data_IF_271008146703
#
_entry.id   IF_271008146703
#
_cell.length_a   1.000
_cell.length_b   1.000
_cell.length_c   1.000
_cell.angle_alpha   90.00
_cell.angle_beta   90.00
_cell.angle_gamma   90.00
#
_symmetry.space_group_name_H-M   'P 1'
#
loop_
_entity.id
_entity.type
_entity.pdbx_description
1 polymer ?
#
# COMPACT_ATOMS: atom_id res chain seq x y z
N UNK A 1 31.62 0.18 12.58
CA UNK A 1 30.40 0.48 12.51
C UNK A 1 30.06 1.48 11.27
N UNK A 2 28.96 0.82 10.66
CA UNK A 2 29.25 1.41 8.77
C UNK A 2 28.42 2.94 9.09
N UNK A 3 27.44 3.35 10.10
CA UNK A 3 26.41 4.21 9.99
C UNK A 3 25.83 4.93 11.46
N UNK A 4 26.34 6.01 11.94
CA UNK A 4 25.42 6.79 13.19
C UNK A 4 24.94 7.60 12.74
N UNK A 5 23.67 7.78 13.14
CA UNK A 5 22.73 8.80 12.73
C UNK A 5 22.78 9.51 14.00
N UNK A 6 23.15 11.25 14.51
CA UNK A 6 22.73 11.66 15.65
C UNK A 6 22.20 13.01 16.05
N UNK A 7 21.63 12.73 17.52
CA UNK A 7 21.14 14.52 17.30
C UNK A 7 19.59 14.59 16.95
N UNK A 8 19.16 12.87 16.49
CA UNK A 8 17.17 13.34 16.01
C UNK A 8 17.05 13.06 16.89
N UNK A 9 15.60 13.63 16.70
CA UNK A 9 14.03 13.00 17.23
C UNK A 9 13.80 11.21 16.82
N UNK A 10 13.79 10.50 17.10
CA UNK A 10 12.73 9.21 16.72
C UNK A 10 11.44 9.13 17.47
N UNK A 11 10.99 8.66 16.20
CA UNK A 11 9.27 8.56 16.30
C UNK A 11 8.82 7.05 16.02
N UNK A 12 8.44 6.58 17.26
CA UNK A 12 7.96 4.64 16.98
C UNK A 12 6.57 4.91 17.32
N UNK A 13 5.78 4.15 17.35
CA UNK A 13 4.49 3.93 17.48
C UNK A 13 4.01 4.58 18.86
N UNK A 14 4.62 4.40 19.97
CA UNK A 14 3.91 4.93 21.01
C UNK A 14 5.24 5.69 22.21
N UNK A 15 6.11 6.49 21.34
CA UNK A 15 6.63 7.30 21.76
C UNK A 15 7.95 8.60 20.79
N UNK A 16 7.89 9.41 21.34
CA UNK A 16 8.54 10.83 20.73
C UNK A 16 10.16 10.71 21.73
N UNK A 17 11.32 10.51 20.99
CA UNK A 17 12.39 10.88 21.84
C UNK A 17 13.53 11.09 21.27
N UNK A 18 14.79 11.73 21.67
CA UNK A 18 16.02 12.32 21.68
C UNK A 18 16.67 10.90 21.68
N UNK A 19 17.62 10.43 20.42
CA UNK A 19 18.68 9.82 20.57
C UNK A 19 19.25 9.42 19.44
N UNK A 20 20.72 9.03 19.27
CA UNK A 20 21.58 8.43 17.98
C UNK A 20 21.32 7.07 17.78
N UNK A 21 20.79 6.96 16.59
CA UNK A 21 21.11 5.61 16.20
C UNK A 21 22.82 5.11 15.38
N UNK A 22 22.67 3.77 16.00
CA UNK A 22 24.11 2.98 15.60
C UNK A 22 23.88 1.80 14.52
N UNK A 23 24.51 1.95 13.35
CA UNK A 23 23.80 1.02 12.57
C UNK A 23 25.41 0.21 11.80
N UNK A 24 25.17 -0.81 12.05
CA UNK A 24 26.45 -2.07 11.48
C UNK A 24 25.71 -3.35 10.66
N UNK A 25 26.35 -3.55 9.61
CA UNK A 25 26.08 -4.86 8.84
C UNK A 25 24.27 -4.29 8.16
N UNK A 26 23.88 -3.64 8.23
CA UNK A 26 22.41 -2.73 7.83
C UNK A 26 21.36 -3.53 8.94
N UNK A 27 21.85 -3.37 10.03
CA UNK A 27 20.93 -3.50 11.04
C UNK A 27 21.47 -2.70 12.43
N UNK A 28 20.16 -1.97 13.08
CA UNK A 28 20.43 -1.29 14.10
C UNK A 28 20.69 -1.78 15.28
N UNK A 29 22.02 -1.44 15.46
CA UNK A 29 22.68 -2.18 16.85
C UNK A 29 22.87 -1.67 18.05
N UNK A 30 22.55 -0.08 17.99
CA UNK A 30 22.11 0.70 19.59
C UNK A 30 21.16 1.59 19.42
N UNK A 31 20.39 2.02 20.60
CA UNK A 31 19.65 3.53 20.42
C UNK A 31 20.29 4.04 22.29
N UNK A 32 21.00 5.42 21.85
CA UNK A 32 21.71 5.46 22.73
C UNK A 32 21.86 7.42 23.10
N UNK A 33 22.26 7.74 24.12
CA UNK A 33 22.33 9.02 24.11
C UNK A 33 23.23 10.07 23.74
N UNK A 34 24.25 8.87 23.30
CA UNK A 34 25.69 9.49 22.62
C UNK A 34 26.25 8.18 22.16
N UNK A 35 26.53 8.47 20.99
CA UNK A 35 26.78 7.46 20.22
C UNK A 35 28.65 7.58 20.09
N UNK A 36 28.80 8.86 20.27
CA UNK A 36 30.35 8.78 19.89
C UNK A 36 30.43 9.52 18.35
N UNK A 37 31.38 9.24 17.60
CA UNK A 37 31.79 9.50 16.19
C UNK A 37 32.64 8.30 15.20
N UNK A 38 32.76 7.35 15.90
CA UNK A 38 33.74 6.41 15.17
C UNK A 38 32.83 4.95 14.37
N UNK A 39 32.34 5.76 13.59
CA UNK A 39 31.60 5.20 12.12
C UNK A 39 32.40 5.72 11.10
N UNK A 40 32.06 4.85 9.59
CA UNK A 40 32.39 5.15 8.66
C UNK A 40 31.58 6.46 8.10
N UNK A 41 30.75 6.28 8.62
CA UNK A 41 29.64 7.60 8.18
C UNK A 41 29.22 7.95 9.72
N UNK A 42 28.90 9.32 9.60
CA UNK A 42 28.15 10.10 10.98
C UNK A 42 27.35 11.28 10.41
N UNK A 43 25.82 11.38 10.07
CA UNK A 43 24.86 12.21 9.81
C UNK A 43 24.34 12.68 11.02
N UNK A 44 24.40 14.07 11.14
CA UNK A 44 24.06 15.25 12.35
C UNK A 44 21.99 15.15 11.64
N UNK A 45 21.32 14.49 12.21
CA UNK A 45 19.85 14.66 12.57
C UNK A 45 18.92 15.65 13.25
N UNK A 46 20.18 17.25 13.60
CA UNK A 46 19.55 18.14 14.40
C UNK A 46 18.31 18.51 13.83
N UNK A 47 17.28 18.98 14.79
CA UNK A 47 16.17 19.48 14.54
C UNK A 47 14.78 18.36 13.14
N UNK A 48 15.89 17.21 13.17
CA UNK A 48 15.00 16.32 11.91
C UNK A 48 14.31 15.46 12.52
N UNK A 49 13.51 14.56 12.20
CA UNK A 49 12.83 13.64 12.65
C UNK A 49 13.52 12.01 11.92
N UNK A 50 13.58 11.40 12.91
CA UNK A 50 14.31 9.30 12.63
C UNK A 50 13.37 8.49 12.85
N UNK A 51 12.56 8.51 11.61
CA UNK A 51 11.45 7.39 11.40
C UNK A 51 11.89 6.08 10.43
N UNK A 52 11.16 5.10 10.85
CA UNK A 52 11.38 4.01 10.32
C UNK A 52 10.99 4.21 8.54
N UNK A 53 11.33 3.05 8.16
CA UNK A 53 11.28 3.18 6.28
C UNK A 53 9.81 2.59 6.40
N UNK A 54 9.10 3.34 5.65
CA UNK A 54 7.34 3.20 5.16
C UNK A 54 7.44 1.64 4.22
N UNK A 55 6.37 1.07 4.93
CA UNK A 55 5.65 -0.34 4.03
C UNK A 55 4.25 0.20 3.42
N UNK A 56 5.10 0.22 1.81
CA UNK A 56 3.82 0.18 1.29
C UNK A 56 3.20 -1.37 1.03
N UNK A 57 1.94 -1.76 1.26
CA UNK A 57 1.57 -3.24 1.45
C UNK A 57 0.64 -3.21 0.25
N UNK A 58 0.46 -2.44 -0.94
CA UNK A 58 -0.34 -2.61 -1.55
C UNK A 58 0.44 -2.31 -3.12
N UNK A 59 0.52 -2.64 -3.84
CA UNK A 59 1.29 -2.34 -5.21
C UNK A 59 1.49 -3.35 -6.54
N UNK A 60 1.06 -2.43 -7.63
CA UNK A 60 0.65 -3.01 -8.75
C UNK A 60 2.07 -2.42 -9.99
N UNK A 61 3.12 -3.58 -9.90
CA UNK A 61 4.22 -2.86 -10.76
C UNK A 61 4.24 -3.82 -11.68
N UNK A 62 4.62 -3.82 -13.16
CA UNK A 62 4.34 -4.43 -14.33
C UNK A 62 3.51 -5.15 -14.25
N UNK A 63 2.01 -4.46 -13.73
CA UNK A 63 0.75 -5.38 -13.78
C UNK A 63 0.48 -5.25 -15.05
N UNK A 64 0.01 -6.27 -15.74
CA UNK A 64 -1.09 -6.28 -17.46
C UNK A 64 -2.37 -6.12 -16.16
N UNK A 65 -2.93 -5.08 -16.82
CA UNK A 65 -4.45 -4.37 -16.41
C UNK A 65 -5.06 -3.80 -17.34
N UNK A 66 -6.06 -3.73 -18.00
CA UNK A 66 -6.95 -3.01 -18.72
C UNK A 66 -6.38 -2.55 -20.33
N UNK A 67 -5.67 -4.21 -20.30
CA UNK A 67 -5.49 -3.90 -21.97
C UNK A 67 -3.74 -3.63 -22.33
N UNK A 68 -3.65 -3.02 -21.46
CA UNK A 68 -1.89 -2.34 -20.89
C UNK A 68 -1.20 -3.29 -19.73
N UNK A 69 0.10 -2.47 -19.65
CA UNK A 69 0.81 -3.06 -18.58
C UNK A 69 0.86 -1.41 -17.64
N UNK A 70 0.55 -1.79 -16.24
CA UNK A 70 1.19 -0.41 -15.39
C UNK A 70 2.39 0.42 -15.94
N UNK A 71 2.73 1.22 -16.02
CA UNK A 71 3.70 2.65 -16.44
C UNK A 71 5.34 1.87 -15.36
N UNK A 72 4.99 1.91 -14.58
CA UNK A 72 6.07 1.65 -13.20
C UNK A 72 6.50 0.03 -13.80
N UNK A 73 7.60 -0.63 -13.69
CA UNK A 73 8.49 -1.65 -13.55
C UNK A 73 8.84 -1.62 -12.07
N UNK A 74 9.30 -2.83 -12.07
CA UNK A 74 9.89 -2.93 -10.42
C UNK A 74 10.86 -2.00 -10.07
N UNK A 75 11.72 -1.74 -11.35
CA UNK A 75 12.87 -0.48 -10.67
C UNK A 75 12.49 0.97 -10.60
N UNK A 76 11.77 1.32 -11.87
CA UNK A 76 11.43 2.43 -11.63
C UNK A 76 9.85 2.98 -10.19
N UNK A 77 9.00 1.65 -10.08
CA UNK A 77 8.04 1.61 -9.18
C UNK A 77 9.20 2.10 -7.37
N UNK A 78 9.78 0.94 -7.51
CA UNK A 78 10.64 0.52 -5.81
C UNK A 78 11.73 2.01 -6.21
N UNK A 79 12.09 1.87 -7.13
CA UNK A 79 12.87 4.09 -6.69
C UNK A 79 12.22 5.07 -6.49
N UNK A 80 10.85 5.10 -7.17
CA UNK A 80 10.06 5.97 -6.63
C UNK A 80 9.41 6.02 -4.90
N UNK A 81 9.40 4.38 -4.49
CA UNK A 81 9.09 4.10 -3.03
C UNK A 81 10.04 4.85 -2.37
N UNK A 82 11.88 4.73 -2.51
CA UNK A 82 12.88 4.75 -1.73
C UNK A 82 12.74 6.62 -1.80
N UNK A 83 12.46 7.46 -2.56
CA UNK A 83 12.33 8.55 -3.12
C UNK A 83 11.16 9.05 -1.59
N UNK A 84 10.26 8.35 -1.54
CA UNK A 84 8.95 8.98 -0.52
C UNK A 84 9.36 8.19 0.35
N UNK A 85 10.63 7.59 1.01
CA UNK A 85 10.96 7.17 2.23
C UNK A 85 10.02 5.81 2.64
N UNK A 86 9.49 4.90 1.65
CA UNK A 86 9.08 3.84 1.43
C UNK A 86 10.29 3.36 0.86
N UNK A 87 10.56 1.65 2.21
CA UNK A 87 11.59 0.66 2.28
C UNK A 87 11.45 -0.49 1.99
N UNK A 88 10.18 -0.99 1.91
CA UNK A 88 9.53 -1.95 1.32
C UNK A 88 8.61 -1.68 0.58
N UNK A 89 7.74 -2.68 -0.23
CA UNK A 89 7.38 -2.87 -1.27
C UNK A 89 6.31 -4.22 -1.48
N UNK A 90 5.06 -4.23 -1.19
CA UNK A 90 4.24 -5.60 -1.58
C UNK A 90 3.41 -5.35 -3.01
N UNK A 91 3.89 -6.66 -3.65
CA UNK A 91 3.66 -6.55 -5.03
C UNK A 91 2.36 -7.85 -4.97
N UNK A 92 1.50 -7.42 -5.58
CA UNK A 92 0.27 -8.58 -6.04
C UNK A 92 0.63 -9.13 -7.26
N UNK A 93 0.80 -10.59 -7.00
CA UNK A 93 0.84 -11.82 -8.20
C UNK A 93 -0.57 -12.41 -8.51
N UNK A 94 -0.68 -11.66 -10.13
CA UNK A 94 -1.69 -12.83 -10.62
C UNK A 94 -1.49 -14.26 -10.85
N UNK A 95 -2.55 -14.80 -10.19
CA UNK A 95 -1.68 -16.46 -10.42
C UNK A 95 -2.67 -16.43 -12.07
N UNK A 96 -1.92 -17.15 -13.14
CA UNK A 96 -2.43 -17.86 -14.14
C UNK A 96 -3.13 -18.98 -13.42
N UNK A 97 -4.15 -19.47 -14.56
CA UNK A 97 -5.40 -20.53 -14.42
C UNK A 97 -4.22 -21.79 -14.47
N UNK A 98 -4.87 -22.43 -13.75
CA UNK A 98 -3.80 -23.83 -13.69
C UNK A 98 -1.86 -23.95 -12.82
N UNK A 99 -1.91 -22.69 -12.71
CA UNK A 99 -0.52 -22.07 -12.42
C UNK A 99 -0.72 -22.79 -10.57
N UNK A 100 0.15 -22.80 -10.09
CA UNK A 100 0.49 -23.00 -8.44
C UNK A 100 1.11 -21.67 -7.81
N UNK A 101 0.28 -21.63 -6.67
CA UNK A 101 1.18 -20.26 -6.02
C UNK A 101 2.54 -19.91 -5.81
N UNK A 102 3.32 -21.29 -5.57
CA UNK A 102 4.52 -21.31 -5.31
C UNK A 102 5.01 -21.11 -7.25
N UNK A 103 4.80 -21.85 -8.04
CA UNK A 103 5.01 -21.41 -9.08
C UNK A 103 5.16 -20.38 -10.09
N UNK A 104 3.55 -19.07 -9.49
CA UNK A 104 3.67 -17.97 -9.54
C UNK A 104 4.34 -16.66 -8.83
N UNK A 105 4.63 -16.99 -7.47
CA UNK A 105 6.02 -16.97 -6.74
C UNK A 105 6.81 -16.18 -7.80
N UNK A 106 7.43 -17.57 -7.98
CA UNK A 106 9.22 -18.06 -8.40
C UNK A 106 8.63 -17.38 -9.74
N UNK A 107 7.99 -16.99 -10.47
CA UNK A 107 8.01 -16.33 -11.78
C UNK A 107 7.64 -14.61 -11.72
N UNK A 108 6.96 -14.21 -10.59
CA UNK A 108 7.22 -12.68 -10.28
C UNK A 108 8.74 -12.43 -9.72
N UNK A 109 9.07 -13.58 -8.68
CA UNK A 109 10.41 -13.15 -7.90
C UNK A 109 11.42 -13.12 -8.85
N UNK A 110 11.52 -13.79 -10.00
CA UNK A 110 12.55 -13.63 -11.26
C UNK A 110 12.48 -12.34 -12.62
N UNK A 111 11.44 -11.92 -11.96
CA UNK A 111 11.57 -10.11 -12.78
C UNK A 111 11.52 -9.24 -11.88
N UNK A 112 11.88 -9.49 -10.35
CA UNK A 112 11.45 -8.23 -9.28
C UNK A 112 13.05 -8.27 -9.09
N UNK A 113 13.65 -9.40 -9.10
CA UNK A 113 14.79 -9.80 -7.93
C UNK A 113 16.17 -9.05 -8.43
N UNK A 114 16.32 -8.17 -10.04
CA UNK A 114 17.19 -7.98 -10.53
C UNK A 114 17.03 -6.63 -10.60
N UNK A 115 16.00 -6.16 -10.35
CA UNK A 115 15.58 -4.46 -10.78
C UNK A 115 15.01 -3.97 -9.62
N UNK A 116 14.49 -4.38 -8.29
CA UNK A 116 14.02 -4.27 -7.26
C UNK A 116 15.03 -3.28 -6.70
N UNK A 117 15.13 -2.06 -5.98
CA UNK A 117 15.97 -0.92 -5.79
C UNK A 117 15.55 -0.55 -3.99
N UNK A 118 14.55 -1.21 -3.60
CA UNK A 118 14.71 -1.73 -1.90
C UNK A 118 13.73 -2.87 -1.90
N UNK A 119 13.79 -3.20 -0.79
CA UNK A 119 12.86 -4.82 -0.43
C UNK A 119 11.55 -4.57 -0.63
N UNK A 120 11.11 -6.27 -0.91
CA UNK A 120 9.69 -6.40 -1.75
C UNK A 120 9.33 -7.61 -0.82
N UNK A 121 8.36 -7.82 -1.29
CA UNK A 121 7.37 -9.34 -0.57
C UNK A 121 6.24 -9.14 -1.72
N UNK A 122 5.42 -10.24 -1.34
CA UNK A 122 4.19 -10.34 -2.16
C UNK A 122 2.71 -10.85 -1.77
N UNK A 123 1.90 -10.69 -1.94
CA UNK A 123 0.55 -11.45 -1.93
C UNK A 123 0.46 -11.97 -3.30
N UNK A 124 -0.15 -12.77 -2.88
CA UNK A 124 -0.54 -13.74 -4.34
C UNK A 124 -2.35 -13.89 -4.80
N UNK A 125 -2.58 -12.79 -5.73
CA UNK A 125 -4.40 -13.03 -6.10
C UNK A 125 -4.80 -14.40 -6.70
N UNK A 126 -5.55 -15.21 -5.52
CA UNK A 126 -6.23 -16.40 -6.26
C UNK A 126 -7.13 -16.32 -7.41
N UNK A 127 -7.11 -17.04 -8.35
CA UNK A 127 -8.07 -16.75 -9.36
C UNK A 127 -8.54 -18.46 -9.87
N UNK A 128 -7.84 -19.62 -9.25
CA UNK A 128 -8.05 -20.79 -9.63
C UNK A 128 -7.62 -21.50 -8.81
N UNK A 129 -9.10 -22.04 -8.14
CA UNK A 129 -9.18 -23.59 -6.66
C UNK A 129 -9.20 -24.83 -7.58
N UNK A 130 -8.93 -25.11 -8.80
CA UNK A 130 -9.60 -26.17 -9.17
C UNK A 130 -8.49 -27.41 -8.78
N UNK A 131 -8.53 -28.70 -9.56
CA UNK A 131 -7.57 -29.73 -9.10
C UNK A 131 -6.50 -29.96 -8.25
N UNK A 132 -7.14 -29.15 -7.05
CA UNK A 132 -5.77 -29.36 -5.78
C UNK A 132 -5.00 -28.24 -5.92
N UNK A 133 -5.85 -27.13 -6.48
CA UNK A 133 -4.42 -26.09 -6.65
C UNK A 133 -4.68 -24.86 -5.15
N UNK A 134 -5.81 -25.15 -4.42
CA UNK A 134 -6.21 -24.45 -3.40
C UNK A 134 -5.01 -25.03 -2.34
N UNK A 135 -4.42 -26.14 -2.38
CA UNK A 135 -3.78 -26.57 -1.66
C UNK A 135 -2.37 -25.82 -1.34
N UNK A 136 -1.71 -26.01 -2.63
CA UNK A 136 -0.53 -25.17 -2.75
C UNK A 136 -0.47 -23.08 -2.10
N UNK A 137 -2.07 -22.92 -1.78
CA UNK A 137 -1.92 -21.61 -0.63
C UNK A 137 -0.48 -22.22 0.61
N UNK A 138 -1.00 -23.41 0.94
CA UNK A 138 -0.06 -23.90 2.72
C UNK A 138 1.32 -24.14 1.97
N UNK A 139 1.87 -24.66 0.85
CA UNK A 139 3.10 -24.38 0.08
C UNK A 139 3.41 -23.50 -0.29
N UNK A 140 2.78 -22.00 -0.47
CA UNK A 140 3.22 -20.79 -0.54
C UNK A 140 3.69 -20.02 0.86
N UNK A 141 3.05 -20.62 1.98
CA UNK A 141 2.83 -20.02 3.24
C UNK A 141 4.91 -20.82 4.04
N UNK A 142 4.50 -22.02 3.30
CA UNK A 142 5.87 -22.73 3.68
C UNK A 142 7.25 -22.55 2.75
N UNK A 143 7.16 -21.85 1.55
CA UNK A 143 7.94 -20.98 0.82
C UNK A 143 8.10 -19.62 1.56
N UNK A 144 7.26 -19.15 2.23
CA UNK A 144 7.57 -17.83 2.50
C UNK A 144 6.59 -16.76 2.58
N UNK A 145 5.48 -17.26 1.47
CA UNK A 145 4.69 -15.94 1.55
C UNK A 145 3.18 -16.37 1.79
N UNK A 146 2.75 -15.96 3.21
CA UNK A 146 1.16 -16.08 3.89
C UNK A 146 0.23 -14.98 4.23
N UNK A 147 0.65 -14.13 2.74
CA UNK A 147 -1.47 -13.36 2.59
C UNK A 147 -1.39 -14.05 0.86
N UNK A 148 -2.81 -13.58 0.61
CA UNK A 148 -3.27 -13.85 -0.61
C UNK A 148 -4.77 -12.57 -0.47
N UNK A 149 -4.70 -12.94 -2.19
CA UNK A 149 -6.24 -11.60 -1.97
C UNK A 149 -6.90 -12.43 -2.98
N UNK A 150 -8.16 -11.97 -2.96
CA UNK A 150 -9.62 -12.51 -3.53
C UNK A 150 -9.98 -10.99 -4.09
N UNK A 151 -10.59 -11.27 -5.42
CA UNK A 151 -11.30 -9.85 -5.75
C UNK A 151 -13.05 -10.72 -5.87
N UNK A 152 -13.88 -9.62 -6.01
CA UNK A 152 -15.20 -9.84 -6.10
C UNK A 152 -15.71 -9.45 -6.88
N UNK A 153 -15.34 -8.76 -8.13
CA UNK A 153 -15.14 -7.72 -9.09
C UNK A 153 -14.41 -8.40 -10.00
N UNK A 154 -14.26 -7.81 -11.21
CA UNK A 154 -13.74 -8.32 -12.68
C UNK A 154 -14.10 -9.75 -13.00
N UNK A 155 -14.40 -9.93 -14.52
CA UNK A 155 -13.76 -11.34 -14.81
C UNK A 155 -13.37 -12.61 -14.52
N UNK A 156 -12.05 -12.22 -13.68
CA UNK A 156 -11.37 -13.15 -12.32
C UNK A 156 -11.86 -13.11 -11.50
N UNK A 157 -12.97 -12.23 -10.80
CA UNK A 157 -13.46 -12.17 -10.00
C UNK A 157 -13.94 -13.93 -9.24
N UNK A 158 -13.82 -14.08 -7.84
CA UNK A 158 -14.41 -15.25 -7.48
C UNK A 158 -15.68 -15.57 -6.71
N UNK A 159 -16.39 -16.73 -6.74
CA UNK A 159 -17.69 -16.76 -6.34
C UNK A 159 -17.27 -16.92 -4.75
N UNK A 160 -18.61 -16.43 -4.07
CA UNK A 160 -18.49 -16.87 -2.72
C UNK A 160 -18.42 -18.00 -2.07
N UNK A 161 -18.82 -19.14 -2.97
CA UNK A 161 -17.81 -20.16 -2.29
C UNK A 161 -16.76 -20.55 -2.78
N UNK A 162 -16.13 -20.04 -3.44
CA UNK A 162 -14.22 -20.55 -3.59
C UNK A 162 -14.11 -18.97 -2.54
N UNK A 163 -14.52 -17.95 -2.71
CA UNK A 163 -14.06 -17.30 -1.17
C UNK A 163 -14.17 -17.64 0.01
N UNK A 164 -15.31 -18.23 0.38
CA UNK A 164 -14.96 -18.91 1.72
C UNK A 164 -14.28 -20.48 1.93
N UNK A 165 -13.85 -21.40 0.66
CA UNK A 165 -13.06 -22.16 0.73
C UNK A 165 -11.33 -21.57 0.97
N UNK A 166 -11.26 -20.58 0.37
CA UNK A 166 -10.24 -19.80 0.19
C UNK A 166 -9.70 -19.29 1.48
N UNK A 167 -10.88 -19.13 2.48
CA UNK A 167 -11.08 -18.62 3.86
C UNK A 167 -10.36 -19.45 4.64
N UNK A 168 -10.98 -20.40 4.81
CA UNK A 168 -10.82 -21.88 5.16
C UNK A 168 -9.50 -22.45 5.23
N UNK A 169 -9.18 -22.25 4.12
CA UNK A 169 -7.68 -22.93 4.03
C UNK A 169 -6.53 -22.18 4.40
N UNK A 170 -7.02 -20.89 4.65
CA UNK A 170 -6.14 -19.76 4.84
C UNK A 170 -5.87 -19.92 6.41
N UNK A 171 -7.38 -19.84 7.13
CA UNK A 171 -7.02 -19.86 8.44
C UNK A 171 -6.18 -21.24 8.78
N UNK A 172 -6.81 -22.38 8.34
CA UNK A 172 -5.42 -23.35 8.74
C UNK A 172 -4.18 -23.39 8.68
N UNK A 173 -3.83 -22.68 7.99
CA UNK A 173 -2.21 -22.59 7.55
C UNK A 173 -1.95 -21.13 8.12
N UNK A 174 -2.77 -20.61 8.58
CA UNK A 174 -1.85 -18.88 9.71
C UNK A 174 -1.71 -18.13 8.06
N UNK A 175 -2.49 -17.98 7.43
CA UNK A 175 -2.41 -17.09 5.96
C UNK A 175 -3.54 -16.25 6.43
N UNK A 176 -3.05 -14.79 5.99
CA UNK A 176 -4.18 -13.48 5.85
C UNK A 176 -4.66 -13.38 4.18
N UNK A 177 -6.02 -13.47 4.29
CA UNK A 177 -6.74 -13.32 3.09
C UNK A 177 -6.84 -11.97 3.34
N UNK A 178 -6.43 -11.11 1.72
CA UNK A 178 -7.27 -9.81 1.50
C UNK A 178 -8.61 -9.43 0.54
N UNK A 179 -9.21 -8.71 0.28
CA UNK A 179 -10.22 -8.57 -0.40
C UNK A 179 -10.32 -7.43 -1.05
N UNK A 180 -10.58 -7.42 -2.32
CA UNK A 180 -11.06 -6.67 -3.32
C UNK A 180 -12.64 -6.22 -3.10
N UNK A 181 -13.24 -5.71 -2.56
CA UNK A 181 -14.93 -5.91 -2.45
C UNK A 181 -15.76 -4.95 -2.98
N UNK A 182 -15.61 -5.40 -4.13
CA UNK A 182 -17.07 -4.53 -4.90
C UNK A 182 -18.07 -5.49 -5.23
N UNK A 183 -19.51 -4.97 -5.76
CA UNK A 183 -20.56 -6.20 -6.42
C UNK A 183 -20.33 -5.82 -7.84
N UNK A 184 -20.02 -6.97 -8.29
CA UNK A 184 -19.67 -6.81 -9.82
C UNK A 184 -20.98 -6.68 -10.58
N UNK A 185 -21.78 -7.27 -9.98
CA UNK A 185 -23.08 -7.52 -11.11
C UNK A 185 -24.03 -6.46 -10.85
N UNK A 186 -23.94 -5.52 -9.55
CA UNK A 186 -24.46 -3.95 -9.74
C UNK A 186 -23.85 -3.21 -10.44
N UNK A 187 -22.38 -3.22 -10.67
CA UNK A 187 -21.27 -2.57 -11.72
C UNK A 187 -21.64 -2.45 -12.97
N UNK A 188 -22.23 -3.70 -13.09
CA UNK A 188 -22.49 -4.60 -14.95
C UNK A 188 -23.70 -3.95 -14.96
N UNK A 189 -24.70 -3.91 -14.52
CA UNK A 189 -26.21 -3.06 -14.89
C UNK A 189 -25.75 -1.73 -14.47
N UNK A 190 -25.26 -1.06 -13.62
CA UNK A 190 -25.06 0.50 -13.94
C UNK A 190 -24.25 0.68 -15.17
N UNK A 191 -23.48 -0.12 -15.42
CA UNK A 191 -21.75 0.55 -16.62
C UNK A 191 -23.14 0.67 -17.28
N UNK A 192 -23.76 -0.71 -17.64
CA UNK A 192 -24.72 -1.04 -19.46
C UNK A 192 -25.69 0.18 -19.43
N UNK A 193 -26.30 0.76 -18.24
CA UNK A 193 -27.07 1.37 -18.24
C UNK A 193 -26.87 2.90 -18.64
N UNK A 194 -25.64 3.66 -17.95
CA UNK A 194 -25.04 4.65 -18.46
C UNK A 194 -24.84 4.68 -19.82
N UNK A 195 -23.85 3.89 -20.30
CA UNK A 195 -23.55 3.49 -21.89
C UNK A 195 -24.49 4.02 -22.37
N UNK A 196 -25.85 3.22 -22.56
CA UNK A 196 -27.27 2.82 -22.94
C UNK A 196 -27.62 4.15 -23.27
N UNK A 197 -27.57 5.60 -22.00
CA UNK A 197 -28.06 6.51 -22.12
C UNK A 197 -26.67 7.69 -22.97
N UNK A 198 -26.26 7.05 -23.36
CA UNK A 198 -24.81 7.76 -23.99
C UNK A 198 -23.98 8.53 -23.03
N UNK A 199 -23.95 8.04 -21.97
CA UNK A 199 -22.89 8.46 -20.59
C UNK A 199 -22.15 8.10 -20.38
N UNK A 200 -20.92 8.60 -20.85
CA UNK A 200 -19.52 8.35 -20.79
C UNK A 200 -18.24 8.72 -20.68
N UNK A 201 -18.39 10.43 -19.74
CA UNK A 201 -17.67 10.21 -19.13
C UNK A 201 -16.98 9.74 -17.81
N UNK A 202 -15.53 9.98 -17.52
CA UNK A 202 -14.90 9.66 -15.98
C UNK A 202 -15.79 10.04 -14.56
N UNK A 203 -16.41 10.58 -15.05
CA UNK A 203 -17.62 10.89 -14.22
C UNK A 203 -18.77 9.69 -13.66
N UNK A 204 -19.11 8.51 -15.13
CA UNK A 204 -19.67 7.55 -14.87
C UNK A 204 -19.17 6.06 -14.08
N UNK A 205 -18.01 6.59 -14.65
CA UNK A 205 -17.23 5.54 -13.84
C UNK A 205 -17.56 5.74 -12.23
N UNK A 206 -17.69 6.67 -11.82
CA UNK A 206 -18.03 6.72 -10.11
C UNK A 206 -19.50 6.25 -10.33
N UNK A 207 -20.31 6.96 -10.89
CA UNK A 207 -21.69 6.58 -10.89
C UNK A 207 -22.08 4.93 -11.18
N UNK A 208 -20.79 4.85 -11.66
CA UNK A 208 -21.39 3.12 -12.05
C UNK A 208 -20.76 2.08 -10.71
N UNK A 209 -20.00 2.79 -9.26
CA UNK A 209 -19.60 2.00 -9.04
C UNK A 209 -20.06 3.13 -7.04
N UNK A 210 -21.43 3.45 -7.11
CA UNK A 210 -21.62 4.10 -5.92
C UNK A 210 -21.14 3.69 -4.27
N UNK A 211 -21.25 4.18 -3.84
CA UNK A 211 -20.60 3.92 -2.02
C UNK A 211 -21.36 2.53 -1.58
N UNK A 212 -22.43 2.30 -1.31
CA UNK A 212 -23.31 0.94 -1.42
C UNK A 212 -22.73 -0.37 -2.25
N UNK A 213 -22.24 -0.55 -3.40
CA UNK A 213 -21.66 -1.34 -4.18
C UNK A 213 -20.40 -1.95 -3.20
N UNK A 214 -20.04 -0.50 -3.05
CA UNK A 214 -18.42 -1.28 -2.09
C UNK A 214 -18.86 -1.76 -0.97
N UNK A 215 -20.13 -1.03 0.08
CA UNK A 215 -20.04 -1.25 1.19
C UNK A 215 -20.94 -2.68 1.44
N UNK A 216 -22.08 -2.94 0.49
CA UNK A 216 -22.49 -4.47 0.56
C UNK A 216 -21.53 -5.65 0.31
N UNK A 217 -20.78 -5.25 -0.56
CA UNK A 217 -19.39 -5.75 -0.16
C UNK A 217 -18.51 -6.68 0.89
N UNK A 218 -18.22 -5.43 1.24
CA UNK A 218 -17.39 -5.48 2.51
C UNK A 218 -18.20 -6.14 3.75
N UNK A 219 -19.24 -5.69 3.91
CA UNK A 219 -20.33 -6.31 5.03
C UNK A 219 -20.65 -7.49 4.55
N UNK A 220 -20.41 -8.39 2.84
CA UNK A 220 -20.74 -9.97 2.99
C UNK A 220 -19.11 -10.57 2.62
N UNK A 221 -18.25 -9.86 2.81
CA UNK A 221 -16.84 -10.17 2.87
C UNK A 221 -16.72 -10.62 4.28
N UNK A 222 -16.99 -10.01 5.29
CA UNK A 222 -17.17 -9.80 6.64
C UNK A 222 -17.70 -10.73 6.94
N UNK A 223 -18.94 -10.77 7.16
CA UNK A 223 -19.86 -12.12 7.10
C UNK A 223 -19.09 -13.17 6.88
N UNK A 224 -18.33 -13.69 5.45
CA UNK A 224 -18.38 -15.10 5.11
C UNK A 224 -16.90 -15.20 6.04
N UNK A 225 -15.88 -13.94 6.38
CA UNK A 225 -14.79 -14.41 7.59
C UNK A 225 -15.27 -14.73 8.65
N UNK A 226 -16.36 -13.80 9.41
CA UNK A 226 -16.61 -14.08 10.58
C UNK A 226 -17.84 -15.49 11.02
N UNK A 227 -17.87 -16.19 9.65
CA UNK A 227 -18.82 -17.80 9.65
C UNK A 227 -17.78 -18.77 9.73
N UNK A 228 -16.70 -18.54 9.80
CA UNK A 228 -14.70 -19.04 9.77
C UNK A 228 -14.23 -18.97 11.16
N UNK A 229 -14.65 -17.78 12.02
CA UNK A 229 -13.86 -16.71 12.84
C UNK A 229 -12.39 -16.76 11.99
N UNK A 230 -11.77 -15.94 10.61
CA UNK A 230 -11.24 -15.91 9.88
C UNK A 230 -10.43 -14.86 9.71
N UNK A 231 -9.52 -14.37 10.22
CA UNK A 231 -8.53 -12.87 10.00
C UNK A 231 -9.18 -12.53 8.53
N UNK A 232 -9.62 -11.27 8.27
CA UNK A 232 -9.75 -11.03 6.79
C UNK A 232 -9.09 -9.40 6.47
N UNK A 233 -8.50 -8.98 5.68
CA UNK A 233 -8.36 -7.92 5.40
C UNK A 233 -8.80 -7.06 4.50
N UNK A 234 -9.22 -5.80 4.99
CA UNK A 234 -10.05 -4.94 3.20
C UNK A 234 -9.09 -4.54 3.08
N UNK A 235 -9.19 -4.32 1.41
CA UNK A 235 -7.84 -3.55 1.01
C UNK A 235 -8.26 -2.03 0.64
N UNK A 236 -8.07 -1.22 0.21
CA UNK A 236 -8.31 -0.21 -0.07
C UNK A 236 -9.67 0.59 0.24
N UNK A 237 -10.12 0.17 1.13
CA UNK A 237 -11.52 0.78 2.08
C UNK A 237 -11.80 2.37 1.66
N UNK A 238 -12.70 2.44 0.71
CA UNK A 238 -13.21 4.18 0.71
C UNK A 238 -14.31 4.86 0.84
N UNK A 239 -14.91 3.87 1.16
CA UNK A 239 -16.75 4.46 1.59
C UNK A 239 -17.07 4.02 3.39
N UNK A 240 -18.08 4.79 4.01
CA UNK A 240 -18.32 4.97 5.33
C UNK A 240 -18.85 3.54 5.48
N UNK A 241 -19.98 2.97 4.95
CA UNK A 241 -20.38 1.64 5.14
C UNK A 241 -19.67 0.55 5.17
N UNK A 242 -18.52 0.67 4.51
CA UNK A 242 -17.44 -0.83 5.15
C UNK A 242 -16.96 0.26 6.18
N UNK A 243 -16.28 1.20 6.45
CA UNK A 243 -16.13 1.42 7.97
C UNK A 243 -16.71 0.87 9.09
N UNK A 244 -18.31 1.26 8.85
CA UNK A 244 -19.24 0.72 10.16
C UNK A 244 -19.14 -0.78 9.65
N UNK A 245 -19.13 -1.43 8.95
CA UNK A 245 -18.93 -2.82 9.00
C UNK A 245 -17.83 -3.26 9.42
N UNK A 246 -16.40 -2.74 9.27
CA UNK A 246 -15.08 -3.28 10.24
C UNK A 246 -15.65 -2.72 12.20
N UNK A 247 -16.23 -1.61 11.84
CA UNK A 247 -16.14 -1.42 13.33
C UNK A 247 -17.43 -2.66 14.23
N UNK A 248 -18.58 -2.83 13.33
CA UNK A 248 -19.07 -3.46 14.03
C UNK A 248 -18.58 -5.44 14.38
N UNK A 249 -17.88 -5.64 13.32
CA UNK A 249 -17.55 -7.25 13.43
C UNK A 249 -16.23 -6.96 14.24
N UNK A 250 -15.37 -5.60 14.60
CA UNK A 250 -14.24 -5.96 16.04
C UNK A 250 -14.84 -5.82 17.29
N UNK A 251 -16.12 -4.82 17.30
CA UNK A 251 -17.00 -4.71 18.69
C UNK A 251 -17.66 -6.01 19.22
N UNK A 252 -17.81 -7.02 17.63
CA UNK A 252 -18.13 -8.32 18.25
C UNK A 252 -16.43 -9.18 18.24
N UNK A 253 -15.49 -8.93 18.47
CA UNK A 253 -14.41 -9.43 18.42
C UNK A 253 -13.60 -10.18 17.53
N UNK A 254 -14.40 -9.87 16.24
CA UNK A 254 -13.52 -10.58 15.10
C UNK A 254 -12.18 -9.63 14.64
N UNK A 255 -10.80 -10.66 13.97
CA UNK A 255 -9.92 -10.04 13.45
C UNK A 255 -9.91 -9.07 12.04
N UNK A 256 -10.62 -8.39 11.91
CA UNK A 256 -10.76 -7.83 10.45
C UNK A 256 -9.91 -6.46 10.83
N UNK A 257 -9.00 -6.22 9.85
CA UNK A 257 -8.28 -5.47 9.44
C UNK A 257 -8.80 -4.30 8.03
N UNK A 258 -8.01 -3.45 7.97
CA UNK A 258 -8.82 -2.75 6.73
C UNK A 258 -8.10 -1.56 6.72
N UNK A 259 -7.42 -1.37 5.10
CA UNK A 259 -6.26 -0.55 4.76
C UNK A 259 -7.29 0.37 4.20
N UNK A 260 -6.85 1.89 3.78
CA UNK A 260 -7.40 2.78 2.67
C UNK A 260 -5.96 3.31 2.14
N UNK A 261 -6.37 4.34 1.04
CA UNK A 261 -5.22 4.61 0.53
C UNK A 261 -4.61 6.51 0.77
N UNK A 262 -4.12 6.76 0.65
CA UNK A 262 -3.82 8.77 0.26
C UNK A 262 -4.95 9.35 -0.35
N UNK A 263 -5.05 8.98 -1.30
CA UNK A 263 -5.74 9.49 -2.80
C UNK A 263 -7.43 9.47 -2.23
N UNK A 264 -7.99 8.34 -1.21
CA UNK A 264 -9.38 8.68 -0.96
C UNK A 264 -9.64 9.27 0.50
N UNK A 265 -8.16 9.77 1.28
CA UNK A 265 -8.24 10.74 2.27
C UNK A 265 -7.87 12.05 1.85
N UNK A 266 -7.43 12.21 0.30
CA UNK A 266 -7.29 13.80 -0.52
C UNK A 266 -8.14 14.24 -0.99
N UNK A 267 -8.26 13.07 -2.08
CA UNK A 267 -9.31 13.69 -2.71
C UNK A 267 -10.84 13.51 -3.04
N UNK A 268 -12.32 13.99 -3.46
CA UNK A 268 -13.63 13.43 -3.74
C UNK A 268 -13.37 12.85 -4.90
N UNK A 269 -15.16 12.50 -5.31
CA UNK A 269 -15.08 11.94 -6.21
C UNK A 269 -15.44 13.37 -7.47
N UNK A 270 -15.61 14.72 -6.78
CA UNK A 270 -15.64 15.85 -7.73
C UNK A 270 -14.41 16.24 -8.90
N UNK A 271 -13.44 15.68 -8.30
CA UNK A 271 -12.57 15.50 -9.37
C UNK A 271 -12.47 14.56 -10.57
N UNK A 272 -13.16 13.54 -11.09
CA UNK A 272 -13.94 12.77 -11.81
C UNK A 272 -14.84 14.04 -12.99
N UNK A 273 -14.98 15.23 -12.62
CA UNK A 273 -15.64 16.55 -12.97
C UNK A 273 -14.88 17.20 -14.01
N UNK A 274 -13.08 16.83 -13.33
CA UNK A 274 -12.40 17.81 -14.25
C UNK A 274 -12.09 17.59 -15.71
N UNK A 275 -11.78 18.68 -16.49
CA UNK A 275 -11.43 18.45 -17.96
C UNK A 275 -10.39 16.71 -17.77
N UNK A 276 -9.13 16.82 -16.46
CA UNK A 276 -8.19 15.51 -16.24
C UNK A 276 -9.07 14.37 -15.76
N UNK A 277 -10.50 14.20 -15.14
CA UNK A 277 -10.96 13.74 -14.13
C UNK A 277 -10.48 12.18 -14.77
N UNK A 278 -10.33 11.22 -16.08
CA UNK A 278 -9.97 10.38 -16.17
C UNK A 278 -8.75 9.67 -15.95
N UNK A 279 -7.61 10.63 -15.58
CA UNK A 279 -6.30 10.09 -14.59
C UNK A 279 -6.60 9.39 -13.23
N UNK A 280 -7.66 10.37 -12.87
CA UNK A 280 -8.16 10.04 -11.15
C UNK A 280 -8.90 8.76 -11.20
N UNK A 281 -9.26 8.27 -12.22
CA UNK A 281 -10.00 6.52 -12.16
C UNK A 281 -9.03 5.56 -11.87
N UNK A 282 -9.81 5.18 -10.50
CA UNK A 282 -9.25 3.94 -10.07
C UNK A 282 -10.19 3.07 -9.15
N UNK A 283 -9.80 1.84 -9.29
CA UNK A 283 -11.40 0.73 -8.22
C UNK A 283 -10.90 0.29 -7.05
N UNK A 284 -11.49 0.84 -5.96
CA UNK A 284 -12.97 1.63 -5.82
C UNK A 284 -12.84 3.49 -6.57
N UNK A 285 -13.28 4.04 -7.19
CA UNK A 285 -13.54 5.05 -7.36
C UNK A 285 -13.30 6.06 -5.75
N UNK A 286 -12.62 7.48 -5.84
CA UNK A 286 -12.73 8.40 -4.79
C UNK A 286 -14.08 8.70 -4.36
N UNK A 287 -14.69 8.41 -3.38
CA UNK A 287 -16.17 8.52 -2.62
C UNK A 287 -16.27 10.22 -2.61
N UNK A 288 -17.48 10.62 -1.78
CA UNK A 288 -18.25 11.78 -1.73
C UNK A 288 -17.19 12.50 -0.50
N UNK A 289 -18.07 13.18 0.15
CA UNK A 289 -17.14 13.92 1.31
C UNK A 289 -17.42 13.21 2.54
N UNK A 290 -18.24 12.87 2.41
CA UNK A 290 -18.48 12.13 3.71
C UNK A 290 -18.16 10.48 4.09
N UNK A 291 -17.81 10.00 2.82
CA UNK A 291 -16.92 8.96 3.32
C UNK A 291 -15.58 9.51 3.31
N UNK A 292 -15.00 10.62 2.42
CA UNK A 292 -13.22 10.97 3.25
C UNK A 292 -13.50 11.79 4.13
N UNK A 293 -14.19 11.82 4.78
CA UNK A 293 -14.10 12.49 6.52
C UNK A 293 -14.45 10.96 7.63
N UNK A 294 -15.03 10.28 7.23
CA UNK A 294 -15.18 8.72 8.03
C UNK A 294 -14.32 8.23 8.15
N UNK A 295 -13.41 8.43 7.21
CA UNK A 295 -11.96 7.37 6.58
C UNK A 295 -11.01 7.96 7.66
N UNK A 296 -11.28 9.64 7.69
CA UNK A 296 -9.99 10.53 8.98
C UNK A 296 -10.61 9.62 10.26
N UNK A 297 -11.97 9.91 10.65
CA UNK A 297 -12.20 9.91 11.76
C UNK A 297 -12.27 7.92 12.50
N UNK A 298 -12.12 7.11 11.19
CA UNK A 298 -11.84 5.63 11.35
C UNK A 298 -10.33 5.54 11.79
N UNK A 299 -9.41 6.31 11.04
CA UNK A 299 -7.82 6.27 11.33
C UNK A 299 -7.54 6.88 12.86
N UNK A 300 -8.62 7.56 13.16
CA UNK A 300 -8.24 8.50 14.70
C UNK A 300 -8.55 7.22 15.97
N UNK A 301 -9.58 6.44 15.74
CA UNK A 301 -10.67 5.64 16.22
C UNK A 301 -9.56 4.01 15.96
N UNK A 302 -8.42 4.16 15.08
CA UNK A 302 -7.94 2.61 14.83
C UNK A 302 -8.19 1.61 14.23
N UNK A 303 -9.46 2.25 13.47
CA UNK A 303 -10.61 1.35 12.65
C UNK A 303 -9.50 0.65 11.36
N UNK A 304 -8.96 1.93 10.47
CA UNK A 304 -8.20 1.66 9.36
C UNK A 304 -6.77 1.22 10.30
N UNK A 305 -5.94 0.33 9.80
CA UNK A 305 -5.07 -0.55 10.47
C UNK A 305 -3.54 -0.05 9.89
N UNK A 306 -4.03 0.32 8.64
CA UNK A 306 -2.67 0.32 7.80
C UNK A 306 -2.69 1.84 6.72
N UNK A 307 -2.33 2.25 5.87
CA UNK A 307 -1.88 3.01 4.73
C UNK A 307 -1.04 2.54 3.61
N UNK A 308 -1.95 2.21 2.71
CA UNK A 308 -1.27 1.80 1.29
C UNK A 308 -1.59 2.39 0.24
N UNK A 309 -0.80 2.22 -0.89
CA UNK A 309 -1.39 3.03 -2.24
C UNK A 309 -1.63 2.46 -2.77
N UNK A 310 -1.89 1.47 -3.39
CA UNK A 310 -2.63 0.70 -4.55
C UNK A 310 -1.99 1.29 -6.13
N UNK A 311 -0.75 2.03 -6.03
CA UNK A 311 0.23 1.96 -7.05
C UNK A 311 0.02 1.48 -8.27
N UNK A 312 -0.75 1.38 -9.04
CA UNK A 312 -1.14 1.43 -10.34
C UNK A 312 -0.93 2.54 -11.90
N UNK A 313 0.24 2.89 -11.95
CA UNK A 313 0.28 4.30 -12.67
C UNK A 313 -0.35 3.36 -14.11
N UNK A 314 -1.13 4.39 -15.08
CA UNK A 314 -0.94 4.47 -16.69
C UNK A 314 -0.66 5.82 -17.12
N UNK A 315 0.57 5.57 -18.30
CA UNK A 315 0.40 6.86 -19.30
C UNK A 315 -0.70 7.52 -19.40
N UNK A 316 -0.68 8.59 -19.65
CA UNK A 316 -2.01 9.75 -19.94
C UNK A 316 -2.49 9.17 -21.21
N UNK A 317 -1.77 9.28 -22.19
CA UNK A 317 -2.32 8.39 -23.45
C UNK A 317 -3.13 7.33 -23.13
N UNK A 318 -2.84 6.35 -22.37
CA UNK A 318 -3.47 5.25 -22.10
C UNK A 318 -5.05 5.54 -21.11
N UNK A 319 -4.98 6.60 -20.60
CA UNK A 319 -6.47 7.45 -20.22
C UNK A 319 -7.15 7.56 -20.99
N UNK A 320 -6.72 7.85 -21.88
CA UNK A 320 -7.38 8.25 -23.11
C UNK A 320 -8.24 7.77 -23.75
N UNK A 321 -7.49 6.42 -23.84
CA UNK A 321 -8.20 5.24 -24.54
C UNK A 321 -9.92 5.05 -24.07
N UNK A 322 -10.40 6.24 -23.14
CA UNK A 322 -11.61 6.17 -22.05
C UNK A 322 -12.11 7.15 -22.47
N UNK A 323 -11.64 8.01 -23.44
CA UNK A 323 -12.16 9.91 -23.71
C UNK A 323 -13.96 9.58 -23.88
N UNK A 324 -13.99 8.68 -24.61
CA UNK A 324 -15.60 8.75 -25.29
C UNK A 324 -16.02 7.37 -24.78
N UNK A 325 -15.77 6.43 -23.57
CA UNK A 325 -16.42 5.35 -23.26
C UNK A 325 -15.30 5.23 -21.98
N UNK A 326 -15.86 5.49 -20.56
CA UNK A 326 -14.95 5.23 -19.27
C UNK A 326 -14.64 3.38 -18.86
N UNK A 327 -15.14 2.80 -19.87
CA UNK A 327 -15.17 1.47 -19.28
C UNK A 327 -13.84 1.37 -19.75
N UNK A 328 -12.98 2.06 -20.44
CA UNK A 328 -11.86 1.62 -21.34
C UNK A 328 -10.41 2.53 -21.07
N UNK A 329 -11.15 3.41 -19.59
CA UNK A 329 -9.97 3.76 -19.06
C UNK A 329 -9.51 2.85 -17.76
N UNK A 330 -8.33 2.57 -18.14
CA UNK A 330 -7.32 1.74 -17.22
C UNK A 330 -7.29 2.25 -16.00
N UNK A 331 -7.77 1.24 -15.06
CA UNK A 331 -8.00 2.14 -13.66
C UNK A 331 -6.67 1.87 -12.99
N UNK A 332 -6.24 2.87 -11.93
CA UNK A 332 -5.06 3.12 -10.63
C UNK A 332 -4.86 4.66 -10.99
N UNK A 333 -3.76 4.91 -10.23
CA UNK A 333 -2.76 5.68 -10.00
C UNK A 333 -1.81 5.58 -9.47
N UNK A 334 -0.39 6.89 -10.07
CA UNK A 334 0.47 6.57 -9.28
C UNK A 334 0.44 7.48 -7.65
N UNK A 335 1.09 6.35 -6.67
CA UNK A 335 0.66 7.11 -5.63
C UNK A 335 2.15 6.68 -4.49
N UNK A 336 3.05 5.72 -4.70
CA UNK A 336 3.93 5.41 -4.06
C UNK A 336 4.76 5.97 -3.55
N UNK A 337 5.40 7.18 -3.94
CA UNK A 337 6.40 7.96 -3.59
C UNK A 337 5.69 9.10 -2.51
N UNK A 338 4.09 9.54 -2.65
CA UNK A 338 3.50 10.17 -2.21
C UNK A 338 3.06 9.93 -0.94
N UNK A 339 2.84 8.70 -0.45
CA UNK A 339 2.07 7.52 0.70
C UNK A 339 2.49 8.69 1.82
N UNK A 340 4.01 8.54 2.09
CA UNK A 340 4.70 8.66 3.81
C UNK A 340 4.33 9.81 3.43
N UNK A 341 5.57 10.99 2.91
CA UNK A 341 5.21 12.27 3.06
C UNK A 341 3.94 12.92 2.95
N UNK A 342 2.52 12.37 2.44
CA UNK A 342 1.33 13.19 2.32
C UNK A 342 0.81 12.47 3.90
N UNK A 343 1.53 11.30 4.34
CA UNK A 343 0.91 11.07 5.81
C UNK A 343 1.63 11.70 7.18
N UNK A 344 2.92 12.05 6.97
CA UNK A 344 3.64 12.80 8.00
C UNK A 344 3.29 14.19 7.64
N UNK A 345 2.98 14.82 6.40
CA UNK A 345 2.35 16.23 6.24
C UNK A 345 0.95 16.23 7.21
N UNK A 346 0.25 15.36 7.48
CA UNK A 346 -1.05 15.57 8.01
C UNK A 346 -0.83 15.31 9.57
N UNK A 347 0.30 14.00 9.73
CA UNK A 347 0.54 14.61 11.37
C UNK A 347 1.03 16.27 11.74
N UNK A 348 2.29 16.64 10.55
CA UNK A 348 2.54 18.01 10.63
C UNK A 348 1.51 18.79 10.83
N UNK A 349 0.61 18.64 10.49
CA UNK A 349 -0.50 19.97 10.49
C UNK A 349 -1.42 19.52 11.64
N UNK A 350 -1.24 18.22 12.22
CA UNK A 350 -2.37 18.06 13.62
C UNK A 350 -3.38 17.33 13.26
N UNK A 351 -3.84 16.61 12.58
CA UNK A 351 -4.85 15.68 11.86
C UNK A 351 -4.50 14.76 12.48
N UNK A 352 -2.98 14.09 12.74
CA UNK A 352 -2.87 12.86 13.51
C UNK A 352 -1.55 13.06 14.23
N UNK A 353 -0.93 12.06 15.16
CA UNK A 353 0.15 11.85 15.31
C UNK A 353 1.04 11.61 14.50
N UNK A 354 2.69 11.98 14.52
CA UNK A 354 3.71 11.08 14.24
C UNK A 354 3.33 9.75 14.50
N UNK A 355 3.45 9.76 15.47
CA UNK A 355 3.04 8.33 16.24
C UNK A 355 1.94 7.03 15.05
N UNK A 356 0.99 8.33 14.91
CA UNK A 356 -0.27 7.47 14.28
C UNK A 356 0.52 7.20 12.86
N UNK A 357 0.96 8.24 12.03
CA UNK A 357 1.75 7.78 10.82
C UNK A 357 2.45 6.44 10.92
N UNK A 358 3.30 6.85 11.70
CA UNK A 358 4.62 5.43 11.76
C UNK A 358 3.65 3.83 12.01
N UNK A 359 2.55 4.35 13.35
CA UNK A 359 1.89 2.99 13.32
C UNK A 359 1.25 2.32 12.19
N UNK A 360 0.24 2.90 11.22
CA UNK A 360 -0.28 2.88 9.81
C UNK A 360 0.61 2.68 8.67
N UNK A 361 2.04 3.61 8.50
CA UNK A 361 2.65 3.43 7.17
C UNK A 361 4.00 2.70 7.33
N UNK A 362 4.58 2.01 8.60
CA UNK A 362 5.56 1.18 8.94
C UNK A 362 5.01 0.01 10.00
N UNK A 363 4.69 0.64 11.26
CA UNK A 363 4.96 -0.55 12.35
C UNK A 363 3.45 -1.79 11.92
N UNK A 364 2.55 -1.31 11.75
CA UNK A 364 1.12 -2.51 11.37
C UNK A 364 1.47 -3.34 10.28
N UNK A 365 1.77 -2.40 8.74
CA UNK A 365 2.07 -3.38 7.92
C UNK A 365 2.98 -4.57 8.10
N UNK A 366 3.96 -4.08 8.69
CA UNK A 366 4.95 -5.14 9.10
C UNK A 366 4.52 -6.14 10.00
N UNK A 367 3.83 -6.18 11.04
CA UNK A 367 3.32 -6.65 12.18
C UNK A 367 1.89 -7.69 11.27
N UNK A 368 0.86 -7.33 10.98
CA UNK A 368 0.07 -7.40 10.17
C UNK A 368 0.61 -8.82 8.80
N UNK A 369 1.61 -8.35 8.12
CA UNK A 369 1.89 -8.81 7.36
C UNK A 369 3.18 -9.87 7.70
N UNK A 370 4.02 -10.13 9.06
CA UNK A 370 5.15 -10.63 9.13
C UNK A 370 6.21 -10.13 8.77
N UNK A 371 6.63 -8.92 8.56
CA UNK A 371 7.74 -8.88 8.74
C UNK A 371 8.85 -8.50 9.88
N UNK A 372 8.96 -9.46 10.61
CA UNK A 372 9.53 -8.78 11.74
C UNK A 372 10.78 -8.47 11.94
N UNK A 373 11.40 -8.19 11.11
CA UNK A 373 12.93 -7.41 10.48
C UNK A 373 12.63 -5.64 10.66
N UNK A 374 11.66 -5.60 10.19
CA UNK A 374 10.90 -4.16 9.40
C UNK A 374 10.33 -3.32 10.75
N UNK A 375 9.64 -2.36 10.01
CA UNK A 375 8.45 -1.33 10.54
C UNK A 375 9.13 -0.78 11.61
N UNK A 376 10.33 -0.55 12.39
CA UNK A 376 10.27 0.01 13.93
C UNK A 376 11.66 0.66 13.42
N UNK A 377 11.89 1.69 14.53
CA UNK A 377 13.93 1.68 15.28
C UNK A 377 13.69 1.01 16.16
N UNK A 378 14.16 -0.03 16.25
CA UNK A 378 14.53 -0.96 16.94
C UNK A 378 15.77 -1.61 17.30
N UNK A 379 16.73 -1.94 17.99
CA UNK A 379 17.81 -3.08 17.95
C UNK A 379 17.49 -4.34 17.98
N UNK A 380 18.38 -4.40 16.51
CA UNK A 380 18.13 -5.68 15.74
C UNK A 380 17.08 -6.14 14.45
N UNK A 381 16.82 -4.79 14.35
CA UNK A 381 15.91 -5.11 13.28
C UNK A 381 16.84 -3.89 11.85
N UNK A 382 16.16 -4.35 10.98
CA UNK A 382 16.94 -3.45 9.48
C UNK A 382 17.20 -1.99 9.50
N UNK A 383 17.71 -1.96 9.41
CA UNK A 383 18.35 -0.18 9.16
C UNK A 383 17.48 0.47 7.86
N UNK A 384 16.27 0.76 8.25
CA UNK A 384 15.39 0.94 6.77
C UNK A 384 15.36 2.32 7.63
N UNK A 385 15.57 3.52 7.67
CA UNK A 385 15.35 4.83 8.17
C UNK A 385 15.43 6.09 7.35
N UNK A 386 13.98 6.78 7.75
CA UNK A 386 13.71 7.93 7.19
C UNK A 386 14.15 9.15 8.14
N UNK A 387 15.90 10.00 7.71
CA UNK A 387 15.33 11.45 7.91
C UNK A 387 14.79 12.50 7.61
N UNK A 388 13.72 12.72 8.35
CA UNK A 388 12.50 13.47 7.81
C UNK A 388 12.49 14.98 8.25
N UNK A 389 12.35 16.21 7.05
CA UNK A 389 12.59 17.67 7.13
C UNK A 389 11.16 18.38 8.09
N UNK A 390 10.62 18.46 9.19
CA UNK A 390 9.43 18.83 9.75
C UNK A 390 9.22 20.30 8.86
N UNK A 391 10.38 21.18 8.47
CA UNK A 391 9.77 22.25 8.17
C UNK A 391 9.80 22.37 6.75
N UNK A 392 10.95 21.69 5.71
CA UNK A 392 10.65 21.69 4.91
C UNK A 392 9.04 21.87 3.93
N UNK A 393 8.89 22.93 3.37
CA UNK A 393 7.57 22.93 2.28
C UNK A 393 7.85 22.18 0.96
N UNK A 394 6.95 21.48 0.57
CA UNK A 394 7.38 21.18 -1.02
C UNK A 394 6.22 20.80 -1.27
N UNK A 395 5.99 20.78 -2.85
CA UNK A 395 4.61 21.12 -3.87
C UNK A 395 5.00 20.24 -4.71
N UNK A 396 4.42 18.90 -4.80
CA UNK A 396 4.49 17.17 -5.26
C UNK A 396 4.08 18.50 -6.87
N UNK A 397 4.68 17.84 -7.93
CA UNK A 397 4.70 17.84 -9.19
C UNK A 397 5.68 17.24 -10.04
N UNK A 398 5.01 16.81 -10.72
CA UNK A 398 5.23 15.32 -12.33
C UNK A 398 7.02 15.40 -12.42
N UNK A 399 7.37 16.31 -12.38
CA UNK A 399 8.23 16.61 -12.79
C UNK A 399 9.68 16.49 -11.23
N UNK A 400 9.16 16.24 -10.70
CA UNK A 400 9.41 16.03 -9.27
C UNK A 400 9.64 14.63 -8.95
N UNK A 401 8.75 14.02 -9.07
CA UNK A 401 8.62 12.60 -8.85
C UNK A 401 9.38 11.46 -9.71
N UNK A 402 9.49 10.42 -9.44
CA UNK A 402 10.60 9.46 -9.64
C UNK A 402 10.04 8.49 -10.62
N UNK A 403 8.36 8.14 -10.71
CA UNK A 403 8.06 7.47 -11.54
C UNK A 403 7.90 7.45 -12.92
N UNK A 404 7.97 6.73 -14.13
CA UNK A 404 8.13 6.54 -14.77
C UNK A 404 6.49 7.10 -15.48
N UNK A 405 5.46 7.68 -14.95
CA UNK A 405 3.92 8.12 -15.36
C UNK A 405 4.36 9.72 -15.28
N UNK A 406 3.83 9.95 -16.68
CA UNK A 406 3.77 11.25 -17.06
C UNK A 406 3.11 11.66 -16.87
N UNK A 407 2.39 11.97 -15.59
CA UNK A 407 1.59 12.52 -14.73
C UNK A 407 1.38 11.98 -13.51
N UNK A 408 1.11 13.33 -12.67
CA UNK A 408 0.42 12.71 -10.75
C UNK A 408 -0.64 13.02 -10.78
N UNK A 409 -1.69 12.77 -9.99
CA UNK A 409 -2.68 12.83 -9.52
C UNK A 409 -2.64 14.25 -8.36
N UNK A 410 -1.42 14.13 -7.93
CA UNK A 410 -0.83 15.19 -6.54
C UNK A 410 -0.15 16.56 -6.91
N UNK A 411 -0.57 16.45 -8.43
CA UNK A 411 -0.15 17.67 -9.22
C UNK A 411 -0.56 18.86 -8.21
N UNK A 412 0.07 19.72 -7.88
CA UNK A 412 -0.07 20.62 -6.68
C UNK A 412 -0.36 20.91 -5.70
N UNK A 413 -1.01 20.14 -5.03
CA UNK A 413 -0.35 19.47 -3.44
C UNK A 413 0.77 19.71 -2.91
N UNK A 414 0.17 20.18 -1.78
CA UNK A 414 1.50 20.62 -0.41
C UNK A 414 2.09 20.01 0.65
N UNK A 415 3.19 19.29 0.79
CA UNK A 415 2.85 19.06 2.16
C UNK A 415 4.26 19.80 2.77
N UNK A 416 3.74 19.72 3.91
CA UNK A 416 4.42 20.35 4.79
C UNK A 416 5.46 19.26 5.65
N UNK A 417 6.68 19.53 5.51
CA UNK A 417 7.42 18.70 5.76
C UNK A 417 8.07 17.62 4.79
N UNK A 418 9.20 17.03 4.60
CA UNK A 418 9.58 16.16 3.61
C UNK A 418 10.80 14.90 4.10
N UNK A 419 10.46 13.90 3.27
CA UNK A 419 12.22 12.71 3.53
C UNK A 419 13.07 13.84 2.64
N UNK A 420 14.62 14.09 3.82
CA UNK A 420 15.80 14.43 3.44
C UNK A 420 16.77 13.41 3.01
N UNK A 421 16.40 12.19 3.33
CA UNK A 421 17.29 11.20 3.06
C UNK A 421 16.39 10.14 3.51
N UNK A 422 16.38 8.69 3.02
CA UNK A 422 16.10 7.60 3.23
C UNK A 422 17.17 6.53 2.91
N UNK A 423 17.53 5.82 3.89
CA UNK A 423 18.38 4.47 3.79
C UNK A 423 17.28 2.92 3.84
N UNK A 424 18.13 2.39 3.39
CA UNK A 424 17.41 0.75 2.74
C UNK A 424 18.45 -0.19 3.34
N UNK A 425 18.35 -1.00 4.65
CA UNK A 425 19.31 -1.66 5.63
C UNK A 425 21.01 -1.00 5.48
N UNK A 426 20.57 0.63 6.38
CA UNK A 426 21.76 1.02 6.57
C UNK A 426 22.52 2.03 5.10
N UNK A 427 22.07 1.34 3.89
CA UNK A 427 22.59 1.97 2.74
C UNK A 427 21.73 3.58 2.48
N UNK A 428 22.44 4.53 2.01
CA UNK A 428 21.49 5.77 1.61
C UNK A 428 20.97 5.32 0.40
N UNK A 429 19.81 5.25 -0.05
CA UNK A 429 19.62 5.28 -1.45
C UNK A 429 18.63 6.43 -1.60
N UNK A 430 18.03 7.61 -1.27
CA UNK A 430 17.78 8.68 -1.52
C UNK A 430 18.32 9.82 -0.62
N UNK A 431 18.67 11.00 -1.15
CA UNK A 431 19.20 12.30 -0.53
C UNK A 431 18.93 13.23 -1.15
N UNK A 432 17.62 14.61 -1.05
CA UNK A 432 17.77 16.22 -1.02
C UNK A 432 17.44 16.27 -2.49
N UNK A 433 16.47 14.85 -2.97
CA UNK A 433 15.70 15.22 -3.83
C UNK A 433 16.21 14.50 -5.12
N UNK A 434 17.42 13.17 -4.45
CA UNK A 434 18.44 12.77 -6.11
C UNK A 434 18.04 11.08 -5.48
N UNK A 435 17.62 9.81 -6.20
CA UNK A 435 18.06 8.76 -5.77
C UNK A 435 19.40 8.28 -6.10
N UNK A 436 19.77 7.84 -5.03
CA UNK A 436 21.27 6.69 -4.90
C UNK A 436 21.35 5.47 -4.92
N UNK A 437 20.10 4.86 -4.92
CA UNK A 437 20.39 3.68 -4.35
C UNK A 437 20.76 2.60 -6.24
N UNK A 438 20.75 1.04 -6.21
CA UNK A 438 21.19 0.38 -6.70
C UNK A 438 20.02 -0.13 -7.23
N UNK A 439 19.74 -0.78 -8.55
CA UNK A 439 19.43 -1.83 -8.96
C UNK A 439 19.46 -3.12 -8.54
N UNK A 440 18.66 -3.61 -8.25
CA UNK A 440 18.78 -4.45 -7.59
C UNK A 440 19.17 -5.35 -6.39
N UNK A 441 19.22 -3.89 -5.69
CA UNK A 441 19.80 -3.60 -4.46
C UNK A 441 18.13 -4.34 -3.41
N UNK A 442 17.27 -4.38 -3.55
CA UNK A 442 16.40 -5.08 -2.89
C UNK A 442 16.08 -6.45 -2.57
N UNK A 443 15.72 -6.96 -1.70
CA UNK A 443 15.53 -8.25 -1.34
C UNK A 443 14.27 -8.93 -0.97
N UNK A 444 13.87 -10.39 -1.85
CA UNK A 444 12.70 -10.46 -1.24
C UNK A 444 12.54 -11.18 -0.16
N UNK A 445 11.77 -10.45 0.99
CA UNK A 445 11.29 -10.63 2.47
C UNK A 445 10.32 -11.95 2.34
N UNK A 446 10.79 -13.02 2.80
CA UNK A 446 9.96 -14.25 3.76
C UNK A 446 9.50 -13.93 4.35
N UNK A 447 8.14 -14.30 4.94
CA UNK A 447 7.42 -14.28 5.95
C UNK A 447 6.80 -15.31 6.11
N UNK A 448 6.79 -15.91 7.43
CA UNK A 448 6.40 -17.42 7.93
C UNK A 448 5.08 -17.67 7.93
N UNK A 449 4.10 -16.23 8.55
CA UNK A 449 2.94 -15.96 8.99
C UNK A 449 2.39 -14.67 9.01
N UNK A 450 1.06 -15.27 9.20
CA UNK A 450 0.63 -13.53 9.27
C UNK A 450 0.59 -13.09 10.65
N UNK A 451 0.65 -12.01 11.25
CA UNK A 451 1.00 -11.54 12.60
C UNK A 451 -0.46 -11.58 13.05
N UNK A 452 -0.55 -10.57 14.47
CA UNK A 452 -1.78 -10.18 15.00
C UNK A 452 -1.34 -8.98 15.02
N UNK A 453 -2.35 -7.77 15.54
CA UNK A 453 -1.93 -6.39 16.12
C UNK A 453 -2.16 -6.34 17.88
#
# INVERSE_FOLDING_TARGET
MDLIIKNGTIVTPTATFKADVCVDNGKITAITADAGTNADTVVDASGKMVLPGAIDAHTHLAMPFGGTISSDDYYAGTRAAACGGTTTGFDFILQDFGESMVDAIKRRDAMCAPDAAVDYAFHVAVKDVSNGLIDTIEDAVNYGVSSFKVFMVYDFGVTDGVFYKVLEKAKSCGAMISVHAENKQLIDVLTERYLSEGKTSAWYHYMSRPEFVEGEADIRAIQLAKSLDSKLYIVHLANKEGVEAVQRARDEGYEIYAETCPQYLEFTSDVYKRADGRNFVCSPPMKGEESRLALWEAIKKGLITTIATDHCPFQSYEKDWGKDDFTKIPNGCAGIENMYPYMLSAANEGKITFNKAVELCSYNPAKIFGCDAKGAIEVGKDADIVIYDPEKEFTITNDKMHSDCDHTIWEGVKVKGYPEATYSRGKLVFKDGEFLGERGWGKFIKRSSSGNL
#
